data_IF_230065622934
#
_entry.id   IF_230065622934
#
_cell.length_a   1.000
_cell.length_b   1.000
_cell.length_c   1.000
_cell.angle_alpha   90.00
_cell.angle_beta   90.00
_cell.angle_gamma   90.00
#
_symmetry.space_group_name_H-M   'P 1'
#
loop_
_entity.id
_entity.type
_entity.pdbx_description
1 polymer ?
#
# COMPACT_ATOMS: atom_id res chain seq x y z
N UNK A 1 24.75 -3.85 -12.34
CA UNK A 1 23.50 -2.48 -12.23
C UNK A 1 22.00 -3.26 -10.69
N UNK A 2 21.74 -4.49 -11.09
CA UNK A 2 20.54 -5.23 -10.34
C UNK A 2 21.43 -4.94 -8.42
N UNK A 3 22.50 -5.73 -8.87
CA UNK A 3 23.22 -5.76 -6.96
C UNK A 3 22.74 -4.31 -6.31
N UNK A 4 23.63 -3.44 -7.62
CA UNK A 4 23.75 -2.03 -6.65
C UNK A 4 22.26 -1.38 -6.04
N UNK A 5 20.92 -1.77 -7.23
CA UNK A 5 19.90 -1.69 -6.83
C UNK A 5 19.61 -1.80 -5.36
N UNK A 6 19.33 -3.32 -5.35
CA UNK A 6 19.14 -4.02 -4.21
C UNK A 6 20.02 -3.65 -3.13
N UNK A 7 20.93 -3.13 -2.94
CA UNK A 7 21.88 -3.02 -2.08
C UNK A 7 21.29 -1.50 -1.15
N UNK A 8 21.06 -0.38 -2.16
CA UNK A 8 20.29 0.54 -2.08
C UNK A 8 19.17 0.64 -1.47
N UNK A 9 18.51 -0.04 -1.98
CA UNK A 9 16.98 -0.64 -1.05
C UNK A 9 17.36 -0.49 0.13
N UNK A 10 17.78 -2.08 0.50
CA UNK A 10 18.59 -2.62 1.38
C UNK A 10 19.03 -1.24 2.71
N UNK A 11 19.62 -0.88 2.46
CA UNK A 11 20.62 0.42 3.42
C UNK A 11 19.36 1.52 3.56
N UNK A 12 18.72 1.95 2.52
CA UNK A 12 17.53 2.58 2.86
C UNK A 12 16.51 2.33 3.96
N UNK A 13 16.07 0.55 3.53
CA UNK A 13 15.14 0.58 4.90
C UNK A 13 15.69 0.22 6.23
N UNK A 14 16.94 -0.46 5.88
CA UNK A 14 17.71 -0.39 7.00
C UNK A 14 17.87 0.98 7.94
N UNK A 15 17.98 2.27 7.20
CA UNK A 15 17.89 3.61 8.05
C UNK A 15 16.90 4.17 8.33
N UNK A 16 15.40 3.80 7.46
CA UNK A 16 14.03 3.95 7.99
C UNK A 16 13.60 3.24 9.40
N UNK A 17 13.94 2.14 9.19
CA UNK A 17 13.98 1.17 10.79
C UNK A 17 14.78 1.51 11.70
N UNK A 18 15.32 2.07 11.59
CA UNK A 18 15.87 2.89 12.93
C UNK A 18 14.83 3.60 14.17
N UNK A 19 13.98 3.94 13.33
CA UNK A 19 13.52 5.01 14.19
C UNK A 19 11.75 4.60 14.04
N UNK A 20 10.69 5.18 15.17
CA UNK A 20 9.28 4.73 15.48
C UNK A 20 8.68 5.12 13.64
N UNK A 21 9.18 6.46 13.73
CA UNK A 21 8.74 7.47 12.70
C UNK A 21 9.15 6.87 11.27
N UNK A 22 10.41 6.41 10.95
CA UNK A 22 10.85 5.94 10.04
C UNK A 22 9.99 4.70 9.45
N UNK A 23 9.95 3.73 10.37
CA UNK A 23 8.95 2.69 10.24
C UNK A 23 7.81 2.80 9.65
N UNK A 24 7.06 3.60 10.76
CA UNK A 24 5.54 4.15 9.91
C UNK A 24 5.81 4.63 8.46
N UNK A 25 6.57 5.65 8.27
CA UNK A 25 6.56 6.21 6.86
C UNK A 25 7.13 4.90 5.99
N UNK A 26 8.11 4.06 5.95
CA UNK A 26 8.00 2.78 5.19
C UNK A 26 6.91 1.60 5.34
N UNK A 27 6.48 1.74 6.31
CA UNK A 27 4.98 0.88 6.07
C UNK A 27 3.95 1.49 5.37
N UNK A 28 3.68 2.65 5.48
CA UNK A 28 2.72 3.34 4.84
C UNK A 28 2.90 3.84 3.40
N UNK A 29 4.49 3.98 2.96
CA UNK A 29 4.82 4.03 1.28
C UNK A 29 4.73 2.09 0.80
N UNK A 30 5.25 0.92 1.54
CA UNK A 30 5.04 -0.26 1.24
C UNK A 30 3.63 -0.69 0.86
N UNK A 31 2.32 -0.11 1.94
CA UNK A 31 1.16 -0.15 1.49
C UNK A 31 0.40 0.55 0.46
N UNK A 32 0.83 1.72 0.17
CA UNK A 32 0.04 2.39 -0.73
C UNK A 32 0.67 2.39 -2.20
N UNK A 33 2.10 1.50 -2.30
CA UNK A 33 2.94 1.08 -3.21
C UNK A 33 1.98 -0.56 -3.86
N UNK A 34 1.37 -1.27 -2.92
CA UNK A 34 0.91 -2.30 -3.26
C UNK A 34 -0.46 -1.82 -3.42
N UNK A 35 -1.15 -1.29 -3.11
CA UNK A 35 -2.97 -0.95 -3.64
C UNK A 35 -2.55 -0.11 -4.91
N UNK A 36 -1.60 0.82 -5.15
CA UNK A 36 -1.99 1.32 -6.52
C UNK A 36 -1.11 0.32 -7.76
N UNK A 37 -0.37 -0.54 -7.29
CA UNK A 37 -0.28 -1.75 -8.09
C UNK A 37 -1.66 -2.48 -8.44
N UNK A 38 -2.37 -2.92 -7.51
CA UNK A 38 -3.51 -3.92 -7.83
C UNK A 38 -4.54 -3.16 -8.15
N UNK A 39 -4.83 -1.77 -8.28
CA UNK A 39 -5.79 -0.36 -8.79
C UNK A 39 -4.94 -0.66 -10.18
N UNK A 40 -3.56 -0.35 -10.45
CA UNK A 40 -3.54 -0.64 -12.03
C UNK A 40 -3.99 -2.10 -12.58
N UNK A 41 -3.68 -2.80 -11.95
CA UNK A 41 -3.78 -4.39 -12.63
C UNK A 41 -5.31 -4.22 -12.79
N UNK A 42 -6.39 -3.59 -11.82
CA UNK A 42 -7.96 -3.82 -12.31
C UNK A 42 -8.11 -3.31 -13.13
N UNK A 43 -7.63 -2.02 -13.56
CA UNK A 43 -7.95 -1.03 -14.74
C UNK A 43 -7.46 -1.80 -16.03
N UNK A 44 -6.33 -2.74 -15.76
CA UNK A 44 -5.99 -3.31 -16.84
C UNK A 44 -6.98 -4.72 -17.15
N UNK A 45 -7.08 -5.35 -16.43
CA UNK A 45 -8.62 -6.77 -16.50
C UNK A 45 -9.82 -5.96 -17.10
N UNK A 46 -10.01 -4.74 -16.56
CA UNK A 46 -11.35 -3.98 -16.98
C UNK A 46 -11.21 -3.23 -18.46
N UNK A 47 -10.22 -2.58 -18.77
CA UNK A 47 -10.13 -2.60 -20.29
C UNK A 47 -9.97 -3.14 -21.62
N UNK A 48 -9.10 -4.76 -21.19
CA UNK A 48 -9.10 -5.67 -21.79
C UNK A 48 -10.43 -6.70 -22.03
N UNK A 49 -11.60 -6.67 -21.02
CA UNK A 49 -12.70 -6.81 -21.15
C UNK A 49 -13.99 -5.96 -22.21
N UNK A 50 -13.12 -4.87 -22.84
CA UNK A 50 -14.31 -3.94 -23.40
C UNK A 50 -15.66 -3.50 -22.79
N UNK A 51 -15.36 -3.84 -21.42
CA UNK A 51 -16.35 -3.17 -20.20
C UNK A 51 -16.09 -1.94 -20.11
N UNK A 52 -17.17 -1.12 -20.07
CA UNK A 52 -16.75 0.62 -19.42
C UNK A 52 -16.18 1.08 -18.18
N UNK A 53 -15.01 1.18 -17.35
CA UNK A 53 -14.66 1.05 -16.25
C UNK A 53 -15.49 1.40 -14.93
N UNK A 54 -16.08 0.49 -14.23
CA UNK A 54 -16.91 0.81 -13.50
C UNK A 54 -16.13 1.39 -12.43
N UNK A 55 -16.21 2.16 -12.45
CA UNK A 55 -15.68 3.38 -11.39
C UNK A 55 -16.35 3.09 -9.63
N UNK A 56 -15.00 1.95 -8.86
CA UNK A 56 -15.81 1.66 -7.25
C UNK A 56 -15.24 2.33 -6.55
N UNK A 57 -15.98 3.30 -5.68
CA UNK A 57 -15.69 4.19 -4.99
C UNK A 57 -15.04 3.82 -4.09
N UNK A 58 -14.22 3.24 -3.55
CA UNK A 58 -13.97 2.59 -2.05
C UNK A 58 -13.43 3.74 -0.94
N UNK A 59 -14.61 4.37 -0.96
CA UNK A 59 -14.45 5.01 0.66
C UNK A 59 -14.62 3.74 1.27
N UNK A 60 -12.56 3.41 1.64
CA UNK A 60 -12.75 2.68 3.10
C UNK A 60 -13.33 3.33 4.51
N UNK A 61 -14.46 3.18 4.73
CA UNK A 61 -15.01 3.99 5.86
C UNK A 61 -14.20 3.93 7.15
N UNK A 62 -13.18 4.67 7.86
CA UNK A 62 -12.53 4.42 8.67
C UNK A 62 -13.11 4.30 9.70
N UNK A 63 -14.53 4.88 10.18
CA UNK A 63 -14.99 4.15 11.09
C UNK A 63 -15.25 2.73 11.32
N UNK A 64 -15.10 1.73 10.45
CA UNK A 64 -15.44 0.55 10.45
C UNK A 64 -14.05 0.10 11.31
N UNK A 65 -12.75 0.71 11.46
CA UNK A 65 -11.59 0.37 11.75
C UNK A 65 -11.57 0.71 13.06
N UNK A 66 -12.41 1.64 13.92
CA UNK A 66 -12.46 2.19 15.39
C UNK A 66 -13.36 1.49 16.35
N UNK A 67 -14.25 0.21 15.44
CA UNK A 67 -15.23 -0.59 16.04
C UNK A 67 -14.87 -1.68 17.18
N UNK A 68 -13.80 -2.12 16.57
CA UNK A 68 -13.51 -3.72 16.87
C UNK A 68 -12.14 -2.96 18.61
N UNK A 69 -11.84 -2.39 18.47
CA UNK A 69 -11.18 -1.62 19.62
C UNK A 69 -11.75 -1.52 21.20
N UNK A 70 -12.65 -1.14 20.86
CA UNK A 70 -13.85 -0.67 21.98
C UNK A 70 -14.50 -2.08 22.54
N UNK A 71 -14.06 -3.71 22.31
CA UNK A 71 -14.61 -4.58 22.64
C UNK A 71 -13.57 -5.73 23.88
N UNK A 72 -13.08 -5.17 24.17
CA UNK A 72 -12.18 -5.86 25.21
C UNK A 72 -12.15 -4.98 26.84
N UNK A 73 -12.73 -5.83 27.95
CA UNK A 73 -13.21 -5.33 28.89
C UNK A 73 -12.43 -4.28 29.57
#
# INVERSE_FOLDING_TARGET
>A
MKKQVDRIESEIINFMMKSPDGAKLYWQRAFNYKYSLQEKQLEQELNLNNQQPIIVNLQTDIRDIKKESDNNA
#
